data_IF_338656369688
#
_entry.id   IF_338656369688
#
_cell.length_a   1.000
_cell.length_b   1.000
_cell.length_c   1.000
_cell.angle_alpha   90.00
_cell.angle_beta   90.00
_cell.angle_gamma   90.00
#
_symmetry.space_group_name_H-M   'P 1'
#
loop_
_entity.id
_entity.type
_entity.pdbx_description
1 polymer ?
#
# COMPACT_ATOMS: atom_id res chain seq x y z
N UNK A 1 8.46 22.72 14.05
CA UNK A 1 7.24 21.36 14.21
C UNK A 1 7.48 20.16 14.64
N UNK A 2 8.70 19.52 13.98
CA UNK A 2 8.83 18.09 14.52
C UNK A 2 8.48 18.10 16.33
N UNK A 3 9.41 18.87 16.99
CA UNK A 3 9.24 18.79 18.35
C UNK A 3 7.79 18.95 18.95
N UNK A 4 6.94 20.07 18.30
CA UNK A 4 5.27 19.77 18.40
C UNK A 4 4.91 18.52 17.86
N UNK A 5 5.40 17.81 17.05
CA UNK A 5 4.37 16.18 16.41
C UNK A 5 4.95 15.41 17.66
N UNK A 6 6.05 15.24 18.42
CA UNK A 6 6.53 14.47 19.58
C UNK A 6 5.79 14.52 20.82
N UNK A 7 5.64 15.55 20.96
CA UNK A 7 5.07 16.10 22.07
C UNK A 7 3.27 15.50 21.98
N UNK A 8 2.65 16.21 20.98
CA UNK A 8 1.45 16.01 20.79
C UNK A 8 0.76 14.97 19.94
N UNK A 9 1.78 14.30 19.05
CA UNK A 9 1.27 12.94 18.42
C UNK A 9 -0.07 13.56 16.93
N UNK A 10 0.08 14.88 16.60
CA UNK A 10 -0.68 15.58 15.96
C UNK A 10 0.87 15.75 14.76
N UNK A 11 0.40 15.24 12.98
CA UNK A 11 1.02 14.89 12.30
C UNK A 11 1.39 16.71 11.77
N UNK A 12 2.17 16.93 10.82
CA UNK A 12 2.93 18.42 11.07
C UNK A 12 1.94 18.58 9.90
N UNK A 13 1.34 18.11 8.91
CA UNK A 13 0.15 18.72 7.77
C UNK A 13 -1.08 18.60 8.90
N UNK A 14 -1.36 18.19 9.45
CA UNK A 14 -3.00 18.25 10.61
C UNK A 14 -2.64 19.55 11.54
N UNK A 15 -1.52 19.91 11.76
CA UNK A 15 -1.35 21.18 12.98
C UNK A 15 -1.76 22.30 12.20
N UNK A 16 -2.67 22.95 13.35
CA UNK A 16 -2.94 24.56 13.30
C UNK A 16 -2.31 25.08 14.43
N UNK A 17 -0.99 25.91 14.56
CA UNK A 17 -0.10 26.59 15.72
C UNK A 17 -0.86 27.63 16.31
N UNK A 18 -1.28 28.13 17.27
CA UNK A 18 -2.15 29.35 17.54
C UNK A 18 -1.11 30.16 18.60
N UNK A 19 -0.70 31.12 18.24
CA UNK A 19 0.32 31.96 19.56
C UNK A 19 -0.64 33.36 19.71
N UNK A 20 -0.89 33.71 20.76
CA UNK A 20 -1.83 35.51 21.04
C UNK A 20 -2.46 35.60 19.78
N UNK A 21 -3.74 34.42 19.66
CA UNK A 21 -4.85 34.67 18.68
C UNK A 21 -3.93 34.65 16.88
N UNK A 22 -2.92 34.66 16.81
CA UNK A 22 -2.06 34.60 15.29
C UNK A 22 -2.27 32.88 15.14
N UNK A 23 -2.53 33.24 13.68
CA UNK A 23 -1.94 31.42 13.18
C UNK A 23 -0.69 31.40 12.73
N UNK A 24 0.13 30.45 13.28
CA UNK A 24 2.07 30.29 13.00
C UNK A 24 1.95 29.45 11.90
N UNK A 25 1.24 28.63 11.53
CA UNK A 25 1.02 28.22 10.30
C UNK A 25 0.51 28.54 8.99
N UNK A 26 0.16 29.60 8.56
CA UNK A 26 -0.07 30.50 8.11
C UNK A 26 1.02 31.00 6.99
N UNK A 27 2.19 31.58 8.45
CA UNK A 27 3.08 32.02 8.09
C UNK A 27 3.88 31.13 6.51
N UNK A 28 5.06 31.96 6.04
CA UNK A 28 5.85 31.06 5.44
C UNK A 28 6.97 30.55 6.50
N UNK A 29 6.90 29.37 6.98
CA UNK A 29 7.50 28.56 7.92
C UNK A 29 9.19 28.43 7.77
N UNK A 30 9.69 28.21 6.66
CA UNK A 30 10.65 28.10 6.19
C UNK A 30 11.57 29.39 5.89
N UNK A 31 11.05 30.60 5.98
CA UNK A 31 12.30 31.90 6.31
C UNK A 31 11.89 32.52 7.02
N UNK A 32 11.10 32.15 8.78
CA UNK A 32 10.83 33.53 9.53
C UNK A 32 11.20 32.69 11.06
N UNK A 33 11.49 33.08 12.09
CA UNK A 33 12.12 32.95 12.92
C UNK A 33 10.98 32.83 14.02
N UNK A 34 11.26 32.15 15.20
CA UNK A 34 10.06 32.36 16.35
C UNK A 34 9.87 33.55 17.06
N UNK A 35 11.19 34.32 16.75
CA UNK A 35 11.10 35.46 17.04
C UNK A 35 10.33 36.56 16.22
N UNK A 36 10.42 36.72 14.78
CA UNK A 36 9.43 37.24 14.28
C UNK A 36 8.35 37.05 14.51
N UNK A 37 7.83 35.69 14.70
CA UNK A 37 6.48 35.54 15.38
C UNK A 37 6.04 36.04 16.10
N UNK A 38 7.12 36.35 17.75
CA UNK A 38 6.83 37.03 18.67
C UNK A 38 6.17 35.83 19.63
N UNK A 39 7.03 34.68 19.35
CA UNK A 39 7.03 33.52 20.10
C UNK A 39 8.25 33.48 21.23
N UNK A 40 8.52 34.04 22.19
CA UNK A 40 9.38 33.65 23.17
C UNK A 40 8.92 33.20 24.53
N UNK A 41 10.08 33.00 24.74
CA UNK A 41 10.26 31.89 25.88
C UNK A 41 9.35 32.11 27.19
N UNK A 42 8.34 31.14 27.80
CA UNK A 42 6.62 30.97 28.35
C UNK A 42 5.17 31.54 27.19
N UNK A 43 5.68 31.55 26.42
CA UNK A 43 5.08 31.59 25.06
C UNK A 43 3.82 30.28 25.19
N UNK A 44 2.44 30.88 25.52
CA UNK A 44 1.46 29.35 25.08
C UNK A 44 1.04 29.61 23.95
N UNK A 45 1.61 27.97 23.41
CA UNK A 45 0.94 27.74 22.25
C UNK A 45 0.16 27.19 22.10
N UNK A 46 -1.34 27.21 21.48
CA UNK A 46 -2.43 26.37 21.05
C UNK A 46 -1.67 25.27 19.88
N UNK A 47 -2.50 24.32 19.87
CA UNK A 47 -2.04 23.19 19.07
C UNK A 47 -3.24 22.58 18.80
N UNK A 48 -4.03 22.70 17.72
CA UNK A 48 -5.04 22.42 17.36
C UNK A 48 -4.64 21.54 15.64
N UNK A 49 -5.59 20.18 15.86
CA UNK A 49 -5.02 19.34 14.92
C UNK A 49 -5.50 17.83 15.57
N UNK A 50 -5.86 16.86 14.41
CA UNK A 50 -6.45 15.43 14.89
C UNK A 50 -4.87 14.50 14.83
N UNK A 51 -5.22 13.76 16.05
CA UNK A 51 -4.43 13.02 16.33
C UNK A 51 -4.23 11.33 15.63
N UNK A 52 -3.20 11.23 14.87
CA UNK A 52 -3.67 9.96 13.78
C UNK A 52 -3.56 8.96 14.94
N UNK A 53 -4.70 8.13 14.98
CA UNK A 53 -4.50 6.74 15.67
C UNK A 53 -4.82 5.87 14.48
N UNK A 54 -3.52 5.14 13.99
CA UNK A 54 -4.15 4.02 13.29
C UNK A 54 -4.89 2.83 13.90
N UNK A 55 -4.66 2.80 15.45
CA UNK A 55 -5.68 1.49 16.06
C UNK A 55 -7.09 1.91 16.16
N UNK A 56 -7.31 2.99 16.14
CA UNK A 56 -8.61 3.98 16.22
C UNK A 56 -9.15 3.87 14.96
N UNK A 57 -8.60 3.36 13.89
CA UNK A 57 -9.23 3.97 12.01
C UNK A 57 -9.56 2.68 11.53
N UNK A 58 -10.89 2.74 11.75
CA UNK A 58 -11.55 1.36 11.45
C UNK A 58 -11.05 1.47 9.83
N UNK A 59 -10.76 2.39 9.17
CA UNK A 59 -10.64 2.20 7.68
C UNK A 59 -9.09 1.96 7.55
N UNK A 60 -8.64 2.01 8.22
CA UNK A 60 -6.88 2.18 8.31
C UNK A 60 -6.92 -0.09 8.53
N UNK A 61 -7.43 -0.24 9.32
CA UNK A 61 -7.62 -1.78 9.97
C UNK A 61 -8.17 -2.51 8.55
N UNK A 62 -9.19 -2.14 7.67
CA UNK A 62 -9.98 -2.81 6.47
C UNK A 62 -9.15 -2.84 6.08
N UNK A 63 -7.95 -1.92 5.26
CA UNK A 63 -6.69 -1.64 4.51
C UNK A 63 -5.65 -3.02 4.52
N UNK A 64 -5.69 -2.73 5.69
CA UNK A 64 -4.56 -3.89 6.99
C UNK A 64 -5.26 -5.23 6.82
N UNK A 65 -6.26 -5.53 7.06
CA UNK A 65 -6.79 -6.75 6.28
C UNK A 65 -6.79 -6.88 4.95
N UNK A 66 -7.17 -6.25 4.27
CA UNK A 66 -7.48 -6.34 2.60
C UNK A 66 -5.61 -6.93 2.59
N UNK A 67 -4.64 -5.90 2.79
CA UNK A 67 -3.11 -6.67 2.73
C UNK A 67 -3.62 -8.12 3.07
N UNK A 68 -3.36 -7.90 4.41
CA UNK A 68 -2.76 -9.69 4.69
C UNK A 68 -3.35 -10.75 3.53
N UNK A 69 -4.67 -10.66 3.20
CA UNK A 69 -5.26 -11.62 2.52
C UNK A 69 -4.89 -11.54 0.86
N UNK A 70 -4.48 -10.27 0.15
CA UNK A 70 -3.35 -9.78 -0.68
C UNK A 70 -2.02 -10.25 -0.86
N UNK A 71 -1.61 -10.45 0.55
CA UNK A 71 -0.44 -11.28 0.60
C UNK A 71 -0.34 -12.89 0.71
N UNK A 72 -1.79 -13.45 1.09
CA UNK A 72 -1.64 -14.61 0.77
C UNK A 72 -1.77 -15.30 -0.18
N UNK A 73 -2.55 -14.33 -1.42
CA UNK A 73 -2.89 -14.66 -3.02
C UNK A 73 -1.24 -14.61 -3.73
N UNK A 74 -0.07 -13.30 -2.96
CA UNK A 74 0.86 -13.35 -3.39
C UNK A 74 2.12 -14.86 -2.87
N UNK A 75 1.86 -15.44 -2.18
CA UNK A 75 2.38 -16.60 -1.69
C UNK A 75 2.27 -17.73 -2.68
N UNK A 76 0.85 -17.91 -2.66
CA UNK A 76 0.58 -18.71 -3.66
C UNK A 76 0.96 -18.53 -4.97
N UNK A 77 1.01 -17.45 -5.42
CA UNK A 77 1.59 -16.59 -7.08
C UNK A 77 2.88 -17.12 -7.12
N UNK A 78 3.48 -16.93 -6.26
CA UNK A 78 5.13 -17.88 -5.48
C UNK A 78 5.20 -18.94 -5.94
N UNK A 79 4.68 -19.75 -5.40
CA UNK A 79 4.47 -21.16 -5.86
C UNK A 79 4.77 -21.33 -7.12
N UNK A 80 3.28 -20.69 -7.76
CA UNK A 80 2.67 -20.80 -9.37
C UNK A 80 4.41 -20.76 -10.15
N UNK A 81 5.13 -19.58 -10.04
CA UNK A 81 6.32 -18.88 -10.26
C UNK A 81 7.83 -20.25 -10.71
N UNK A 82 7.63 -20.55 -9.66
CA UNK A 82 8.68 -21.53 -9.06
C UNK A 82 8.55 -23.12 -10.02
N UNK A 83 6.92 -23.53 -9.86
CA UNK A 83 6.56 -24.28 -10.41
C UNK A 83 7.01 -24.36 -12.05
N UNK A 84 6.65 -23.08 -12.64
CA UNK A 84 6.68 -22.80 -14.06
C UNK A 84 8.35 -22.58 -14.19
N UNK A 85 9.24 -21.75 -13.68
CA UNK A 85 10.27 -22.19 -13.69
C UNK A 85 11.04 -23.70 -13.22
N UNK A 86 10.40 -24.50 -12.48
CA UNK A 86 11.22 -26.20 -12.78
C UNK A 86 10.76 -26.63 -13.95
N UNK A 87 9.39 -26.24 -14.77
CA UNK A 87 9.53 -27.10 -15.75
C UNK A 87 10.55 -26.25 -16.96
N UNK A 88 10.57 -25.25 -16.83
CA UNK A 88 11.59 -24.54 -17.91
C UNK A 88 12.76 -25.30 -17.74
N UNK A 89 13.22 -25.91 -16.34
CA UNK A 89 14.96 -26.37 -16.21
C UNK A 89 14.89 -27.60 -16.18
N UNK A 90 13.68 -28.24 -16.80
CA UNK A 90 13.51 -29.51 -17.17
C UNK A 90 13.41 -30.67 -16.14
N UNK A 91 13.18 -30.40 -14.70
CA UNK A 91 12.78 -31.06 -13.97
C UNK A 91 11.78 -31.69 -13.64
N UNK A 92 10.94 -31.48 -14.81
CA UNK A 92 9.67 -32.42 -14.47
C UNK A 92 9.50 -33.28 -16.17
N UNK A 93 8.84 -34.36 -16.68
CA UNK A 93 9.00 -35.70 -17.47
C UNK A 93 8.23 -34.83 -18.76
N UNK A 94 8.74 -34.59 -19.96
CA UNK A 94 8.43 -34.14 -20.47
C UNK A 94 6.85 -34.19 -21.04
N UNK A 95 6.16 -35.66 -20.83
CA UNK A 95 4.38 -36.17 -21.26
C UNK A 95 3.86 -35.50 -19.79
N UNK A 96 4.45 -34.76 -19.04
CA UNK A 96 3.78 -34.03 -17.82
C UNK A 96 3.20 -32.57 -18.30
N UNK A 97 4.07 -31.88 -19.14
CA UNK A 97 4.47 -30.60 -19.24
C UNK A 97 2.84 -30.33 -19.42
N UNK A 98 2.21 -30.37 -20.50
CA UNK A 98 1.48 -30.00 -20.89
C UNK A 98 -0.27 -29.98 -19.54
N UNK A 99 -0.13 -30.89 -19.12
CA UNK A 99 -1.14 -31.05 -18.40
C UNK A 99 -0.98 -30.07 -17.21
N UNK A 100 0.89 -30.07 -16.46
CA UNK A 100 1.11 -29.14 -15.37
C UNK A 100 0.82 -27.67 -16.11
N UNK A 101 1.67 -26.96 -17.24
CA UNK A 101 1.18 -26.07 -17.96
C UNK A 101 -0.41 -25.22 -17.59
N UNK A 102 -0.91 -26.09 -17.82
CA UNK A 102 -2.62 -25.93 -17.84
C UNK A 102 -2.85 -25.57 -16.76
N UNK A 103 -2.55 -26.41 -15.70
CA UNK A 103 -2.99 -25.83 -14.72
C UNK A 103 -2.77 -25.12 -13.65
N UNK A 104 -1.65 -25.00 -13.87
CA UNK A 104 -0.75 -23.25 -13.44
C UNK A 104 -0.95 -22.23 -14.20
N UNK A 105 -1.45 -22.01 -15.15
CA UNK A 105 -2.13 -21.05 -16.08
C UNK A 105 -3.60 -20.55 -15.50
N UNK A 106 -4.26 -21.76 -14.67
CA UNK A 106 -5.24 -21.72 -14.39
C UNK A 106 -5.10 -21.26 -12.71
N UNK A 107 -4.03 -21.79 -12.35
CA UNK A 107 -4.04 -21.01 -10.90
C UNK A 107 -3.52 -19.50 -10.87
N UNK A 108 -2.65 -18.93 -11.94
CA UNK A 108 -2.15 -17.47 -11.97
C UNK A 108 -3.56 -16.80 -11.96
N UNK A 109 -4.38 -17.56 -13.38
CA UNK A 109 -5.69 -16.80 -13.19
C UNK A 109 -6.79 -16.40 -12.16
N UNK A 110 -6.78 -17.85 -11.27
CA UNK A 110 -7.29 -17.16 -9.92
C UNK A 110 -6.48 -16.01 -9.20
N UNK A 111 -5.42 -16.55 -9.16
CA UNK A 111 -4.49 -15.39 -8.45
C UNK A 111 -4.81 -14.11 -8.80
N UNK A 112 -5.03 -13.60 -10.14
CA UNK A 112 -5.23 -12.64 -10.84
C UNK A 112 -7.01 -12.13 -10.30
N UNK A 113 -7.76 -13.26 -10.35
CA UNK A 113 -9.06 -12.65 -9.77
C UNK A 113 -9.16 -12.35 -8.68
N UNK A 114 -8.29 -12.74 -7.59
CA UNK A 114 -8.39 -12.48 -6.46
C UNK A 114 -7.65 -11.37 -6.26
N UNK A 115 -6.76 -10.48 -6.70
CA UNK A 115 -6.14 -9.47 -6.84
C UNK A 115 -7.20 -7.80 -7.61
N UNK A 116 -7.72 -8.54 -8.99
CA UNK A 116 -8.76 -7.87 -8.84
C UNK A 116 -9.83 -7.43 -8.13
N UNK A 117 -10.23 -8.53 -7.27
CA UNK A 117 -11.58 -8.18 -6.22
C UNK A 117 -10.82 -7.35 -4.77
N UNK A 118 -9.51 -7.96 -4.67
CA UNK A 118 -8.54 -6.53 -3.45
C UNK A 118 -8.76 -5.50 -4.11
N UNK A 119 -8.38 -4.88 -5.33
CA UNK A 119 -8.76 -3.25 -5.40
C UNK A 119 -9.55 -3.01 -6.17
N UNK A 120 -11.13 -3.87 -5.93
CA UNK A 120 -12.49 -3.36 -6.15
C UNK A 120 -12.95 -3.09 -4.19
N UNK A 121 -12.38 -4.08 -3.73
CA UNK A 121 -12.92 -3.97 -2.31
C UNK A 121 -12.26 -2.63 -1.57
N UNK A 122 -10.96 -2.47 -2.01
CA UNK A 122 -10.15 -1.29 -1.69
C UNK A 122 -10.81 -0.10 -2.11
N UNK A 123 -11.56 0.43 -3.50
CA UNK A 123 -12.05 1.66 -3.81
C UNK A 123 -13.22 1.24 -2.91
N UNK A 124 -13.72 0.37 -2.71
CA UNK A 124 -14.80 0.68 -2.04
C UNK A 124 -15.13 0.84 -0.74
N UNK A 125 -13.70 1.32 0.04
CA UNK A 125 -13.57 1.98 1.18
C UNK A 125 -13.54 3.69 1.13
N UNK A 126 -14.52 3.85 1.78
CA UNK A 126 -14.98 5.32 1.72
C UNK A 126 -13.70 6.04 3.06
N UNK A 127 -12.51 6.85 2.62
CA UNK A 127 -11.84 8.02 3.21
C UNK A 127 -12.05 8.81 3.61
N UNK A 128 -12.11 10.08 4.94
CA UNK A 128 -11.90 11.06 5.25
C UNK A 128 -10.29 11.79 4.74
N UNK A 129 -10.66 12.91 4.26
CA UNK A 129 -9.60 13.93 4.34
C UNK A 129 -8.42 13.93 4.99
N UNK A 130 -9.12 13.89 6.10
CA UNK A 130 -7.84 13.25 7.65
C UNK A 130 -7.23 12.29 7.38
N UNK A 131 -7.70 11.42 7.08
CA UNK A 131 -7.18 10.17 7.35
C UNK A 131 -5.98 9.75 6.07
N UNK A 132 -4.96 10.22 6.31
CA UNK A 132 -3.71 10.42 5.70
C UNK A 132 -2.85 9.13 6.00
N UNK A 133 -2.90 8.48 6.85
CA UNK A 133 -1.95 7.25 6.66
C UNK A 133 -2.91 6.07 6.17
N UNK A 134 -4.26 6.39 6.52
CA UNK A 134 -5.28 5.29 5.70
C UNK A 134 -5.04 5.30 3.94
N UNK A 135 -4.88 6.41 3.66
CA UNK A 135 -4.61 6.75 1.92
C UNK A 135 -4.16 6.41 1.44
N UNK A 136 -2.61 6.46 2.12
CA UNK A 136 -0.90 6.17 1.83
C UNK A 136 -0.97 4.76 1.82
N UNK A 137 -1.64 3.86 3.09
CA UNK A 137 -1.60 2.58 3.08
C UNK A 137 -2.48 1.54 1.80
N UNK A 138 -3.59 2.68 1.65
CA UNK A 138 -4.65 2.28 0.23
C UNK A 138 -3.84 2.44 -0.72
N UNK A 139 -3.05 3.24 -1.10
CA UNK A 139 -2.28 3.77 -1.80
C UNK A 139 -1.29 2.10 -2.26
N UNK A 140 -0.24 2.25 -1.34
CA UNK A 140 0.50 1.03 -1.32
C UNK A 140 0.31 -0.42 -1.94
N UNK A 141 -1.08 -0.64 -1.27
CA UNK A 141 -1.13 -1.99 -1.37
C UNK A 141 -2.15 -2.38 -3.00
N UNK A 142 -2.79 -0.85 -2.96
CA UNK A 142 -3.07 -1.21 -5.14
C UNK A 142 -1.86 -1.33 -5.53
N UNK A 143 -0.68 -0.34 -5.19
CA UNK A 143 0.34 -0.13 -5.91
C UNK A 143 1.45 -1.73 -6.30
N UNK A 144 0.84 -2.62 -4.71
CA UNK A 144 1.62 -3.47 -4.84
C UNK A 144 0.74 -4.77 -5.48
N UNK A 145 -0.32 -4.71 -5.44
CA UNK A 145 -1.06 -5.23 -6.13
C UNK A 145 -1.48 -5.40 -7.47
N UNK A 146 -1.26 -4.17 -8.42
CA UNK A 146 -1.05 -4.16 -9.77
C UNK A 146 -0.13 -4.63 -10.18
N UNK A 147 1.56 -4.12 -9.17
CA UNK A 147 2.74 -4.56 -9.47
C UNK A 147 3.04 -6.41 -9.61
N UNK A 148 2.03 -6.91 -8.80
CA UNK A 148 1.79 -8.49 -8.89
C UNK A 148 0.87 -9.08 -9.90
N UNK A 149 0.00 -8.19 -10.84
CA UNK A 149 -1.09 -8.57 -11.63
C UNK A 149 -0.68 -8.43 -12.74
N UNK A 150 0.60 -7.63 -12.76
CA UNK A 150 1.67 -7.21 -13.91
C UNK A 150 2.33 -8.74 -14.05
N UNK A 151 3.01 -9.15 -13.10
CA UNK A 151 3.83 -10.10 -13.03
C UNK A 151 3.17 -11.61 -13.80
N UNK A 152 1.66 -11.82 -12.96
CA UNK A 152 1.16 -12.77 -13.30
C UNK A 152 0.93 -12.56 -14.78
N UNK A 153 0.33 -11.51 -15.63
CA UNK A 153 0.41 -11.60 -16.89
C UNK A 153 2.25 -11.83 -17.85
N UNK A 154 3.15 -11.86 -17.18
CA UNK A 154 4.03 -12.10 -17.53
C UNK A 154 4.10 -13.32 -17.98
N UNK A 155 3.77 -14.11 -16.46
CA UNK A 155 3.86 -15.89 -16.53
C UNK A 155 2.95 -16.46 -17.09
N UNK A 156 1.88 -16.03 -17.29
CA UNK A 156 0.77 -16.38 -18.47
C UNK A 156 1.65 -16.35 -19.84
N UNK A 157 2.53 -15.57 -20.46
CA UNK A 157 2.84 -15.01 -21.27
C UNK A 157 3.87 -16.37 -21.19
N UNK A 158 4.52 -16.29 -20.42
CA UNK A 158 5.67 -17.71 -20.59
C UNK A 158 5.43 -18.79 -20.20
N UNK A 159 4.10 -19.27 -19.56
CA UNK A 159 3.58 -20.57 -20.24
C UNK A 159 2.99 -21.07 -21.30
N UNK A 160 2.36 -19.49 -22.10
CA UNK A 160 2.35 -19.96 -23.50
C UNK A 160 3.88 -20.26 -24.56
N UNK A 161 4.59 -19.32 -24.05
CA UNK A 161 6.05 -19.55 -24.85
C UNK A 161 6.39 -21.49 -24.64
N UNK A 162 6.40 -21.64 -23.44
CA UNK A 162 6.66 -23.08 -23.01
C UNK A 162 5.67 -24.24 -24.03
N UNK A 163 4.14 -23.81 -23.58
CA UNK A 163 3.41 -24.88 -24.50
C UNK A 163 3.78 -24.74 -26.21
N UNK A 164 4.36 -23.67 -26.92
CA UNK A 164 3.83 -23.56 -28.07
C UNK A 164 5.54 -24.43 -28.39
N UNK A 165 6.63 -24.58 -27.67
CA UNK A 165 7.63 -25.49 -27.61
C UNK A 165 7.63 -26.64 -27.59
N UNK A 166 6.66 -27.16 -26.75
CA UNK A 166 6.30 -28.54 -26.63
C UNK A 166 5.35 -29.14 -27.97
N UNK A 167 5.10 -28.56 -28.56
CA UNK A 167 3.57 -28.96 -29.63
C UNK A 167 4.53 -28.61 -30.87
#
# INVERSE_FOLDING_TARGET
>A
MNSVTEFTGVPIKSQKLICQGKNLTSCNIDTQTLNDLRVVHGSKIMVLGRKEDPEGDEAFKKIADIERKSFEVSQKFIEVQNQVRDIENGHLPREHHLQALKDLEKRCKICSESWMKTLETLDGIELNPDQSMAKNKRKAVANSTNANMDKAEEVIQKINQLRTKIC
#
